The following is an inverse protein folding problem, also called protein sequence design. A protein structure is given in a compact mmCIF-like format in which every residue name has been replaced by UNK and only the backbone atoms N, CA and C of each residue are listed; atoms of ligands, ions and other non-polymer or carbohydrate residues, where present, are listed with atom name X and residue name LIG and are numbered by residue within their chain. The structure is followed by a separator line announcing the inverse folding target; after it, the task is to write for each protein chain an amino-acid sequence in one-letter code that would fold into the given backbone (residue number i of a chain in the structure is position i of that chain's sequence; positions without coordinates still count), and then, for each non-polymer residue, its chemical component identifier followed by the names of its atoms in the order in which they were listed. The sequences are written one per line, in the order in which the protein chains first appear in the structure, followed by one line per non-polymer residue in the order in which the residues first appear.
data_IF_827533458282
#
_entry.id   IF_827533458282
#
_cell.length_a   1.000
_cell.length_b   1.000
_cell.length_c   1.000
_cell.angle_alpha   90.00
_cell.angle_beta   90.00
_cell.angle_gamma   90.00
#
_symmetry.space_group_name_H-M   'P 1'
#
loop_
_entity.id
_entity.type
_entity.pdbx_description
1 polymer ?
#
# COMPACT_ATOMS: atom_id res chain seq x y z
N UNK A 1 -1.62 12.50 0.14
CA UNK A 1 -1.91 11.54 1.09
C UNK A 1 -0.92 11.91 1.80
N UNK A 2 0.35 12.26 1.66
CA UNK A 2 1.66 11.76 2.51
C UNK A 2 0.85 13.28 4.10
N UNK A 3 0.27 14.44 3.45
CA UNK A 3 0.06 14.90 4.71
C UNK A 3 -0.56 14.63 5.91
N UNK A 4 -1.84 13.88 5.13
CA UNK A 4 -2.63 13.20 6.22
C UNK A 4 -2.09 12.32 6.90
N UNK A 5 -0.69 11.33 6.49
CA UNK A 5 0.34 10.45 7.05
C UNK A 5 0.90 11.24 8.49
N UNK A 6 1.23 12.52 7.92
CA UNK A 6 1.99 13.40 8.45
C UNK A 6 1.68 14.25 9.99
N UNK A 7 0.03 13.97 9.82
CA UNK A 7 -0.94 14.57 10.82
C UNK A 7 -1.08 13.60 11.61
N UNK A 8 -1.42 12.53 11.14
CA UNK A 8 -1.65 11.24 12.26
C UNK A 8 -0.16 11.13 12.82
N UNK A 9 1.15 10.81 12.12
CA UNK A 9 2.20 11.25 13.36
C UNK A 9 2.72 12.11 13.97
N UNK A 10 2.52 13.20 13.47
CA UNK A 10 3.10 14.38 14.47
C UNK A 10 1.59 14.67 15.54
N UNK A 11 0.17 14.46 15.39
CA UNK A 11 -0.70 14.57 16.15
C UNK A 11 -1.33 13.27 17.41
N UNK A 12 -0.86 12.40 17.39
CA UNK A 12 -0.80 11.05 18.61
C UNK A 12 0.65 10.97 19.15
N UNK A 13 0.38 11.09 20.78
CA UNK A 13 1.23 10.99 21.47
C UNK A 13 2.04 9.40 21.47
N UNK A 14 0.82 8.23 20.61
CA UNK A 14 1.42 7.01 20.69
C UNK A 14 0.81 6.94 19.00
N UNK A 15 1.60 6.60 18.75
CA UNK A 15 1.77 5.82 17.33
C UNK A 15 1.01 4.85 17.22
N UNK A 16 -0.20 5.35 15.99
CA UNK A 16 -1.12 3.81 16.18
C UNK A 16 -0.57 3.31 14.67
N UNK A 17 -1.67 1.81 15.07
CA UNK A 17 -0.76 0.94 13.79
C UNK A 17 -0.58 0.93 12.52
N UNK A 18 0.31 0.75 12.21
CA UNK A 18 0.39 1.61 10.53
C UNK A 18 -0.40 0.89 10.00
N UNK A 19 -1.25 -0.30 9.95
CA UNK A 19 -2.41 -0.66 8.91
C UNK A 19 -3.51 0.65 9.27
N UNK A 20 -3.54 1.56 10.24
CA UNK A 20 -4.40 2.25 10.35
C UNK A 20 -4.50 3.67 9.63
N UNK A 21 -3.01 3.75 9.31
CA UNK A 21 -2.59 4.99 8.43
C UNK A 21 -2.74 5.22 6.90
N UNK A 22 -3.29 6.23 6.72
CA UNK A 22 -3.51 6.50 4.88
C UNK A 22 -2.91 5.70 4.21
N UNK A 23 -3.11 4.76 3.21
CA UNK A 23 -1.93 4.77 2.46
C UNK A 23 -0.96 5.67 1.61
N UNK A 24 0.08 5.05 1.28
CA UNK A 24 0.91 5.84 0.11
C UNK A 24 -0.07 6.65 -0.62
N UNK A 25 0.17 7.70 -1.67
CA UNK A 25 -0.21 8.48 -2.72
C UNK A 25 -0.47 7.28 -3.92
N UNK A 26 0.72 5.99 -4.03
CA UNK A 26 0.76 5.42 -4.76
C UNK A 26 -0.23 4.33 -4.76
N UNK A 27 -0.34 3.84 -3.74
CA UNK A 27 -1.52 3.00 -3.57
C UNK A 27 -2.54 3.41 -3.28
N UNK A 28 -3.06 4.81 -2.86
CA UNK A 28 -4.25 5.38 -3.66
C UNK A 28 -5.04 5.42 -4.95
N UNK A 29 -3.47 6.06 -5.79
CA UNK A 29 -4.21 5.77 -6.89
C UNK A 29 -4.71 4.74 -7.61
N UNK A 30 -3.80 3.45 -7.01
CA UNK A 30 -4.58 1.98 -7.59
C UNK A 30 -5.78 1.98 -7.01
N UNK A 31 -6.00 2.16 -5.88
CA UNK A 31 -7.48 2.52 -4.94
C UNK A 31 -8.40 2.98 -6.02
N UNK A 32 -7.51 4.32 -6.62
CA UNK A 32 -9.21 4.83 -7.35
C UNK A 32 -9.37 4.30 -8.68
N UNK A 33 -8.02 3.82 -9.30
CA UNK A 33 -8.27 3.07 -10.42
C UNK A 33 -9.23 2.02 -10.22
N UNK A 34 -9.37 0.87 -9.15
CA UNK A 34 -9.81 -0.02 -9.17
C UNK A 34 -11.55 0.52 -8.66
N UNK A 35 -11.64 1.58 -8.41
CA UNK A 35 -13.09 2.38 -7.85
C UNK A 35 -13.96 2.72 -9.22
N UNK A 36 -12.53 2.82 -10.34
CA UNK A 36 -13.05 3.98 -11.62
C UNK A 36 -13.51 2.31 -12.58
N UNK A 37 -12.82 0.92 -12.49
CA UNK A 37 -13.41 0.06 -12.87
C UNK A 37 -14.51 -0.26 -12.77
N UNK A 38 -15.09 -0.66 -11.10
CA UNK A 38 -16.43 -0.82 -10.69
C UNK A 38 -17.62 0.02 -11.30
N UNK A 39 -17.10 1.90 -11.04
CA UNK A 39 -17.99 2.57 -11.70
C UNK A 39 -18.38 2.03 -12.98
N UNK A 40 -17.23 1.91 -14.05
CA UNK A 40 -17.17 1.62 -15.39
C UNK A 40 -18.21 0.36 -15.68
N UNK A 41 -18.05 -0.69 -14.74
CA UNK A 41 -18.76 -1.83 -14.86
C UNK A 41 -20.02 -1.71 -15.21
N UNK A 42 -21.01 -1.16 -13.97
CA UNK A 42 -22.06 -0.64 -13.09
C UNK A 42 -22.54 0.07 -14.15
N UNK A 43 -21.65 1.20 -14.94
CA UNK A 43 -22.41 2.23 -16.14
C UNK A 43 -22.36 1.07 -17.34
N UNK A 44 -22.16 -0.04 -17.46
CA UNK A 44 -21.97 -0.64 -18.45
C UNK A 44 -23.28 -2.11 -17.96
N UNK A 45 -23.82 -2.15 -16.98
CA UNK A 45 -24.52 -3.15 -16.53
C UNK A 45 -25.63 -3.76 -17.32
N UNK A 46 -26.18 -2.87 -17.91
CA UNK A 46 -27.06 -3.51 -19.26
C UNK A 46 -27.04 -4.15 -20.39
N UNK A 47 -25.13 -3.50 -20.78
CA UNK A 47 -24.24 -4.03 -22.03
C UNK A 47 -24.27 -5.84 -22.12
N UNK A 48 -24.21 -5.99 -23.09
CA UNK A 48 -24.17 -7.60 -23.28
C UNK A 48 -22.75 -7.66 -22.78
N UNK A 49 -22.30 -7.44 -23.31
CA UNK A 49 -20.32 -7.12 -23.03
C UNK A 49 -20.09 -5.72 -22.07
N UNK A 50 -18.88 -6.29 -21.42
CA UNK A 50 -18.26 -4.95 -20.94
C UNK A 50 -17.46 -4.57 -22.05
N UNK A 51 -17.11 -2.82 -21.50
CA UNK A 51 -16.84 -1.92 -22.07
C UNK A 51 -14.92 -2.19 -22.76
N UNK A 52 -14.56 -2.04 -23.77
CA UNK A 52 -13.31 -2.28 -24.32
C UNK A 52 -12.39 -2.07 -22.87
N UNK A 53 -12.68 -1.08 -22.25
CA UNK A 53 -11.49 -0.56 -21.52
C UNK A 53 -11.17 -1.18 -20.05
N UNK A 54 -12.60 -1.93 -19.85
CA UNK A 54 -12.40 -2.68 -18.85
C UNK A 54 -11.91 -4.47 -19.20
N UNK A 55 -11.89 -4.87 -20.41
CA UNK A 55 -11.54 -6.14 -20.72
C UNK A 55 -9.74 -6.04 -20.17
N UNK A 56 -8.86 -5.46 -20.27
CA UNK A 56 -7.75 -5.18 -19.21
C UNK A 56 -7.59 -4.44 -17.74
N UNK A 57 -8.07 -5.70 -17.13
CA UNK A 57 -8.17 -4.88 -15.71
C UNK A 57 -6.89 -4.61 -15.11
N UNK A 58 -6.01 -5.18 -15.78
CA UNK A 58 -4.54 -4.68 -15.12
C UNK A 58 -4.27 -3.42 -15.55
N UNK A 59 -4.99 -2.60 -16.21
CA UNK A 59 -4.79 -1.40 -16.25
C UNK A 59 -5.91 -0.48 -15.15
N UNK A 60 -6.11 -1.47 -14.04
CA UNK A 60 -6.98 -0.62 -13.18
C UNK A 60 -6.53 -1.04 -11.59
N UNK A 61 -5.03 -1.31 -11.65
CA UNK A 61 -4.53 -1.98 -10.62
C UNK A 61 -4.77 -3.15 -10.32
N UNK A 62 -5.23 -4.51 -10.46
CA UNK A 62 -5.00 -5.77 -10.75
C UNK A 62 -3.65 -6.45 -11.39
N UNK A 63 -3.40 -7.19 -10.71
CA UNK A 63 -2.23 -8.52 -11.10
C UNK A 63 -3.15 -9.43 -11.56
N UNK A 64 -2.55 -9.87 -12.71
CA UNK A 64 -3.25 -11.01 -13.11
C UNK A 64 -2.06 -12.18 -13.59
N UNK A 65 -2.05 -12.71 -12.57
CA UNK A 65 -0.99 -13.82 -12.67
C UNK A 65 -1.80 -15.74 -12.87
N UNK A 66 -1.76 -15.56 -14.81
CA UNK A 66 -2.47 -17.12 -14.67
C UNK A 66 -3.69 -17.04 -14.34
N UNK A 67 -4.56 -18.01 -13.80
CA UNK A 67 -5.81 -18.01 -13.06
C UNK A 67 -6.10 -16.60 -11.97
N UNK A 68 -4.76 -16.46 -11.23
CA UNK A 68 -5.05 -15.47 -9.95
C UNK A 68 -4.96 -14.13 -10.71
N UNK A 69 -5.62 -13.76 -9.85
CA UNK A 69 -5.91 -11.97 -9.77
C UNK A 69 -6.05 -11.73 -8.31
N UNK A 70 -5.34 -10.76 -8.30
CA UNK A 70 -4.89 -10.10 -7.02
C UNK A 70 -4.75 -8.39 -7.15
N UNK A 71 -4.92 -7.65 -6.14
CA UNK A 71 -4.98 -6.28 -5.89
C UNK A 71 -3.20 -5.90 -6.30
N UNK A 72 -3.22 -5.22 -7.12
CA UNK A 72 -1.80 -4.77 -7.10
C UNK A 72 -1.35 -3.47 -5.80
N UNK A 73 -0.09 -4.05 -5.62
CA UNK A 73 0.39 -2.82 -4.41
C UNK A 73 1.70 -2.38 -4.85
N UNK A 74 1.63 -1.22 -4.96
CA UNK A 74 3.14 -0.50 -4.84
C UNK A 74 4.03 -0.81 -4.09
N UNK A 75 5.06 -0.94 -4.99
CA UNK A 75 6.60 -1.61 -4.39
C UNK A 75 7.21 0.21 -4.11
N UNK A 76 6.51 1.01 -4.03
CA UNK A 76 7.58 2.53 -3.68
C UNK A 76 7.62 2.70 -2.09
N UNK A 77 8.82 3.21 -1.82
CA UNK A 77 8.91 2.81 -0.54
C UNK A 77 8.07 3.79 -0.05
N UNK A 78 7.11 3.16 1.75
CA UNK A 78 6.49 3.57 2.20
C UNK A 78 6.83 5.14 2.78
N UNK A 79 8.26 5.64 2.94
CA UNK A 79 9.16 7.38 3.34
C UNK A 79 9.90 7.01 2.22
N UNK A 80 10.35 8.37 2.62
CA UNK A 80 11.91 8.76 2.20
C UNK A 80 13.24 8.30 2.47
N UNK A 81 13.91 7.66 1.53
CA UNK A 81 15.23 7.29 2.13
C UNK A 81 15.97 7.84 2.97
N UNK A 82 15.89 8.70 3.32
CA UNK A 82 16.84 9.37 4.68
C UNK A 82 16.04 9.24 5.46
N UNK A 83 14.62 9.08 5.70
CA UNK A 83 13.87 9.13 7.32
C UNK A 83 14.19 7.32 7.83
N UNK A 84 14.00 6.59 6.57
CA UNK A 84 14.31 5.04 6.97
C UNK A 84 15.85 5.15 7.17
N UNK A 85 16.86 5.63 7.23
CA UNK A 85 18.28 5.71 7.06
C UNK A 85 18.28 6.22 8.97
N UNK A 86 17.48 6.95 9.23
CA UNK A 86 17.51 7.24 10.57
C UNK A 86 16.69 6.31 11.86
N UNK A 87 15.37 5.54 10.92
CA UNK A 87 14.75 5.05 11.67
C UNK A 87 15.85 3.41 11.91
N UNK A 88 15.79 3.68 13.86
CA UNK A 88 17.13 2.66 14.16
C UNK A 88 15.59 1.82 15.62
N UNK A 89 16.22 0.87 15.51
CA UNK A 89 15.90 0.14 16.37
C UNK A 89 17.02 -0.20 17.53
N UNK A 90 16.55 -0.41 19.04
CA UNK A 90 17.82 -0.93 19.58
C UNK A 90 17.95 -2.26 19.53
N UNK A 91 17.92 -3.66 18.27
CA UNK A 91 18.30 -4.26 17.94
C UNK A 91 19.80 -4.51 18.26
N UNK A 92 20.54 -5.17 18.80
CA UNK A 92 22.19 -5.56 18.85
C UNK A 92 22.09 -7.08 18.35
N UNK A 93 22.44 -7.37 17.36
CA UNK A 93 22.91 -8.78 16.55
C UNK A 93 23.69 -8.49 15.62
N UNK A 94 25.31 -9.23 15.32
CA UNK A 94 26.32 -9.48 14.33
C UNK A 94 25.44 -9.88 13.09
N UNK A 95 24.57 -10.43 13.33
CA UNK A 95 24.14 -11.50 12.04
C UNK A 95 22.76 -11.45 11.72
N UNK A 96 22.17 -10.76 13.19
CA UNK A 96 20.52 -11.15 12.55
C UNK A 96 19.70 -9.89 13.13
N UNK A 97 20.36 -8.65 12.62
CA UNK A 97 19.75 -7.37 13.48
C UNK A 97 18.06 -7.20 12.35
N UNK A 98 17.06 -6.77 13.14
CA UNK A 98 16.24 -7.19 12.62
C UNK A 98 15.20 -8.03 12.09
N UNK A 99 15.62 -9.13 12.43
CA UNK A 99 14.68 -10.71 12.27
C UNK A 99 13.40 -11.62 13.28
N UNK A 100 14.08 -10.55 14.24
CA UNK A 100 13.59 -11.38 15.47
C UNK A 100 11.71 -10.84 15.81
N UNK A 101 10.82 -11.52 16.23
CA UNK A 101 9.53 -10.99 16.36
C UNK A 101 9.97 -9.99 17.83
N UNK A 102 10.88 -9.71 18.13
CA UNK A 102 10.75 -8.75 19.44
C UNK A 102 11.22 -7.67 18.61
N UNK A 103 11.71 -7.44 17.10
CA UNK A 103 11.91 -6.20 16.78
C UNK A 103 11.69 -5.10 16.46
N UNK A 104 11.06 -4.27 17.05
CA UNK A 104 10.45 -2.48 16.67
C UNK A 104 10.52 -2.05 15.29
N UNK A 105 11.44 -2.74 14.40
CA UNK A 105 11.36 -2.31 12.96
C UNK A 105 10.66 -3.38 12.40
N UNK A 106 10.77 -4.66 12.39
CA UNK A 106 10.58 -6.09 11.98
C UNK A 106 9.15 -5.62 11.95
N UNK A 107 8.36 -5.71 13.89
CA UNK A 107 6.94 -5.42 13.93
C UNK A 107 6.22 -4.81 12.94
N UNK A 108 6.97 -3.61 12.61
CA UNK A 108 6.65 -2.06 12.15
C UNK A 108 6.88 -2.46 10.31
N UNK A 109 7.07 -3.55 9.44
CA UNK A 109 7.39 -4.23 8.40
C UNK A 109 8.25 -2.57 7.86
N UNK A 110 9.31 -2.46 8.53
CA UNK A 110 10.38 -1.12 8.38
C UNK A 110 12.02 -2.08 8.04
N UNK A 111 11.95 -3.12 8.39
CA UNK A 111 13.19 -3.70 8.61
C UNK A 111 13.89 -3.87 7.47
#
# INVERSE_FOLDING_TARGET
MNDARGHFYRGHKKLPPLKTFPPIDANLQLHVLRAHLQVLLWKAAAQRDPPEEARNIANFGWNIEGSAITTAVSTAPVAPQALLDVVSCSCTAECKACSGTRCSCNSAGVS
#
